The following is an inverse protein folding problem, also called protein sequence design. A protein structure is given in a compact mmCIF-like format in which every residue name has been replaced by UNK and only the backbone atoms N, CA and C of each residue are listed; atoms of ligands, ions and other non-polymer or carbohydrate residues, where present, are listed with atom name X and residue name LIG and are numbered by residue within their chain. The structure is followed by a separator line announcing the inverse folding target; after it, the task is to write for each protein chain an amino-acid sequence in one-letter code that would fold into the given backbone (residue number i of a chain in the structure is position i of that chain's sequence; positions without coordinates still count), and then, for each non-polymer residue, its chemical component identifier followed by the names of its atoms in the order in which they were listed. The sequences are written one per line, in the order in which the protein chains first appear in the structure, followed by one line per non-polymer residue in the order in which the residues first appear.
data_IF_968175314048
#
_entry.id   IF_968175314048
#
_cell.length_a   1.000
_cell.length_b   1.000
_cell.length_c   1.000
_cell.angle_alpha   90.00
_cell.angle_beta   90.00
_cell.angle_gamma   90.00
#
_symmetry.space_group_name_H-M   'P 1'
#
loop_
_entity.id
_entity.type
_entity.pdbx_description
1 polymer ?
#
# COMPACT_ATOMS: atom_id res chain seq x y z
N UNK A 1 -3.03 6.51 2.30
CA UNK A 1 -2.16 7.67 1.50
C UNK A 1 -1.15 7.42 1.53
N UNK A 2 -0.24 8.08 0.99
CA UNK A 2 1.78 7.86 1.27
C UNK A 2 1.87 9.50 0.50
N UNK A 3 2.91 9.55 1.28
CA UNK A 3 3.83 11.16 1.22
C UNK A 3 4.81 10.36 -0.06
N UNK A 4 5.03 11.04 -1.24
CA UNK A 4 6.52 10.75 -2.02
C UNK A 4 6.77 11.91 -2.57
N UNK A 5 8.33 11.25 -3.43
CA UNK A 5 8.63 12.12 -3.62
C UNK A 5 8.09 12.40 -5.21
N UNK A 6 7.70 13.82 -6.05
CA UNK A 6 7.39 13.57 -7.44
C UNK A 6 8.55 14.32 -8.01
N UNK A 7 8.42 13.94 -9.66
CA UNK A 7 9.47 14.44 -10.21
C UNK A 7 10.10 16.07 -10.25
N UNK A 8 9.44 16.97 -9.59
CA UNK A 8 9.97 18.07 -9.52
C UNK A 8 10.27 18.03 -7.86
N UNK A 9 11.07 16.90 -7.26
CA UNK A 9 11.36 16.82 -5.49
C UNK A 9 10.86 17.29 -4.66
N UNK A 10 9.58 17.44 -4.83
CA UNK A 10 8.15 18.39 -3.93
C UNK A 10 7.35 16.81 -3.11
N UNK A 11 7.29 16.87 -2.31
CA UNK A 11 6.28 16.45 -1.33
C UNK A 11 4.97 16.56 -1.72
N UNK A 12 4.53 14.68 -2.04
CA UNK A 12 3.29 15.04 -2.75
C UNK A 12 2.48 13.93 -2.19
N UNK A 13 1.24 13.82 -1.49
CA UNK A 13 0.35 13.06 -1.35
C UNK A 13 -0.33 11.87 -2.22
N UNK A 14 -0.51 10.80 -2.14
CA UNK A 14 -0.25 9.80 -3.31
C UNK A 14 -1.53 8.84 -2.65
N UNK A 15 -2.74 8.42 -3.32
CA UNK A 15 -3.50 7.14 -2.75
C UNK A 15 -2.77 6.31 -3.54
N UNK A 16 -2.81 5.08 -2.41
CA UNK A 16 -1.44 4.07 -2.55
C UNK A 16 -2.95 2.95 -3.14
N UNK A 17 -2.97 1.67 -4.18
CA UNK A 17 -4.09 1.04 -3.95
C UNK A 17 -3.82 -0.27 -3.65
N UNK A 18 -4.74 -1.01 -3.06
CA UNK A 18 -4.35 -2.02 -2.27
C UNK A 18 -5.29 -3.36 -2.72
N UNK A 19 -4.50 -4.21 -3.14
CA UNK A 19 -4.82 -5.33 -4.09
C UNK A 19 -5.92 -6.22 -2.98
N UNK A 20 -6.82 -6.71 -3.14
CA UNK A 20 -7.92 -7.30 -2.72
C UNK A 20 -8.25 -7.25 -1.37
N UNK A 21 -8.08 -5.32 -1.06
CA UNK A 21 -8.40 -4.69 0.12
C UNK A 21 -10.05 -5.33 0.33
N UNK A 22 -10.41 -5.95 1.77
CA UNK A 22 -11.58 -6.72 2.23
C UNK A 22 -12.61 -5.30 2.43
N UNK A 23 -13.90 -5.83 1.73
CA UNK A 23 -15.09 -4.03 2.40
C UNK A 23 -15.39 -4.46 3.85
N UNK A 24 -14.88 -3.65 4.38
CA UNK A 24 -15.18 -3.25 5.94
C UNK A 24 -16.56 -2.46 6.04
N UNK A 25 -17.79 -3.24 6.59
CA UNK A 25 -18.43 -2.23 7.42
C UNK A 25 -18.64 -1.79 8.57
N UNK A 26 -18.63 -0.96 9.16
CA UNK A 26 -18.23 -0.42 10.74
C UNK A 26 -17.50 -0.92 11.44
N UNK A 27 -16.28 -0.43 11.27
CA UNK A 27 -15.17 -0.98 12.16
C UNK A 27 -15.41 -0.68 13.67
N UNK A 28 -14.98 -1.80 14.65
CA UNK A 28 -15.33 -1.19 15.96
C UNK A 28 -14.25 -0.71 16.59
N UNK A 29 -12.87 -0.52 15.51
CA UNK A 29 -11.68 -0.09 15.94
C UNK A 29 -10.65 -0.01 15.00
N UNK A 30 -9.10 0.97 15.05
CA UNK A 30 -8.65 0.95 13.83
C UNK A 30 -8.18 -0.53 13.41
N UNK A 31 -7.80 -1.05 12.11
CA UNK A 31 -8.31 -2.18 11.58
C UNK A 31 -7.25 -2.76 10.99
N UNK A 32 -6.48 -1.25 10.07
CA UNK A 32 -5.10 -1.53 9.81
C UNK A 32 -4.13 -0.95 10.45
N UNK A 33 -2.44 -1.50 9.92
CA UNK A 33 -1.53 -0.78 11.18
C UNK A 33 -0.33 -0.86 9.51
N UNK A 34 0.74 0.00 9.59
CA UNK A 34 0.95 0.16 8.47
C UNK A 34 2.72 0.04 9.32
N UNK A 35 3.81 -0.29 8.97
CA UNK A 35 5.04 -0.78 9.68
C UNK A 35 6.28 -1.18 8.27
N UNK A 36 7.39 -0.52 9.07
CA UNK A 36 8.84 -0.48 8.04
C UNK A 36 9.68 -1.29 8.76
N UNK A 37 9.81 -2.95 7.89
CA UNK A 37 10.95 -3.68 8.53
C UNK A 37 12.33 -2.25 8.55
N UNK A 38 13.13 -2.49 9.37
CA UNK A 38 14.24 -2.01 10.10
C UNK A 38 15.15 -2.53 9.53
N UNK A 39 15.74 -3.82 8.85
CA UNK A 39 16.49 -4.50 8.34
C UNK A 39 16.94 -4.50 7.45
N UNK A 40 15.98 -3.62 6.52
CA UNK A 40 16.38 -2.87 4.86
C UNK A 40 15.90 -1.64 5.10
N UNK A 41 14.87 -1.28 5.60
CA UNK A 41 14.32 0.12 4.96
C UNK A 41 13.25 -0.24 3.84
N UNK A 42 13.03 -1.30 3.05
CA UNK A 42 13.01 -1.33 1.82
C UNK A 42 11.52 -2.33 1.99
N UNK A 43 11.02 -2.75 2.97
CA UNK A 43 9.80 -3.63 3.26
C UNK A 43 8.98 -2.85 4.33
N UNK A 44 7.42 -2.01 3.57
CA UNK A 44 6.76 -1.65 3.76
C UNK A 44 5.61 -2.60 3.98
N UNK A 45 4.62 -3.15 5.15
CA UNK A 45 3.91 -3.87 5.20
C UNK A 45 3.02 -3.06 5.61
N UNK A 46 1.61 -3.47 5.25
CA UNK A 46 0.00 -2.98 5.73
C UNK A 46 -0.47 -4.22 6.45
N UNK A 47 -0.98 -4.42 7.58
CA UNK A 47 -1.17 -5.54 8.17
C UNK A 47 -2.75 -5.47 8.84
N UNK A 48 -3.59 -5.97 8.37
CA UNK A 48 -5.10 -6.42 9.31
C UNK A 48 -4.96 -7.11 10.54
N UNK A 49 -5.18 -5.83 11.10
CA UNK A 49 -4.83 -6.53 13.13
C UNK A 49 -6.17 -7.20 13.60
N UNK A 50 -7.29 -7.74 12.58
CA UNK A 50 -8.23 -8.60 12.59
C UNK A 50 -7.93 -10.07 12.09
N UNK A 51 -7.75 -9.90 11.01
CA UNK A 51 -7.57 -11.68 10.19
C UNK A 51 -6.01 -11.80 10.20
N UNK A 52 -5.21 -10.78 10.16
CA UNK A 52 -4.02 -10.99 10.01
C UNK A 52 -3.37 -11.50 8.33
N UNK A 53 -4.28 -10.87 7.82
CA UNK A 53 -3.44 -10.65 6.27
C UNK A 53 -2.67 -9.74 6.33
N UNK A 54 -1.73 -9.31 4.92
CA UNK A 54 -0.84 -8.56 5.29
C UNK A 54 -0.55 -8.66 3.70
N UNK A 55 -0.09 -7.28 3.48
CA UNK A 55 0.10 -7.00 1.97
C UNK A 55 1.50 -6.01 2.38
N UNK A 56 2.35 -5.98 1.00
CA UNK A 56 4.12 -5.58 1.14
C UNK A 56 3.74 -4.55 0.04
N UNK A 57 4.11 -3.30 0.10
CA UNK A 57 4.09 -2.14 -0.80
C UNK A 57 5.61 -2.63 -1.75
N UNK A 58 5.33 -2.61 -3.26
CA UNK A 58 5.92 -2.84 -3.92
C UNK A 58 5.59 -2.02 -5.39
N UNK A 59 6.97 -1.94 -6.38
CA UNK A 59 6.55 -1.56 -7.56
C UNK A 59 5.82 -2.45 -8.22
N UNK A 60 5.38 -2.29 -8.98
CA UNK A 60 4.18 -3.14 -10.38
C UNK A 60 3.63 -2.14 -11.30
N UNK A 61 3.45 -2.94 -12.23
CA UNK A 61 2.75 -2.52 -13.26
C UNK A 61 1.25 -2.52 -13.18
N UNK A 62 0.21 -1.56 -12.85
CA UNK A 62 -1.15 -1.55 -12.83
C UNK A 62 -1.87 -1.23 -14.05
N UNK A 63 -2.68 -1.96 -14.13
CA UNK A 63 -3.96 -1.91 -15.66
C UNK A 63 -4.32 -0.67 -15.64
N UNK A 64 -4.23 0.52 -16.06
CA UNK A 64 -5.31 1.81 -16.06
C UNK A 64 -5.75 1.84 -17.42
N UNK A 65 -6.56 2.81 -17.64
CA UNK A 65 -7.60 3.21 -19.18
C UNK A 65 -6.47 3.43 -19.81
N UNK A 66 -5.49 3.86 -19.92
CA UNK A 66 -4.57 4.21 -21.05
C UNK A 66 -3.94 3.07 -21.13
N UNK A 67 -3.68 1.82 -20.96
CA UNK A 67 -2.71 0.88 -20.75
C UNK A 67 -2.22 0.38 -19.72
N UNK A 68 -0.87 -0.16 -19.75
CA UNK A 68 -0.25 -0.30 -18.00
C UNK A 68 0.36 0.58 -17.42
N UNK A 69 0.68 1.11 -16.56
CA UNK A 69 1.63 2.13 -16.05
C UNK A 69 2.43 1.72 -14.40
N UNK A 70 3.67 1.30 -14.39
CA UNK A 70 4.44 1.46 -13.47
C UNK A 70 4.00 1.82 -12.05
N UNK A 71 3.84 1.90 -10.81
CA UNK A 71 3.12 2.38 -9.61
C UNK A 71 3.18 1.66 -8.39
N UNK A 72 3.26 2.34 -7.64
CA UNK A 72 3.84 1.74 -6.04
C UNK A 72 2.43 1.10 -5.65
N UNK A 73 2.22 -0.43 -5.20
CA UNK A 73 0.43 -0.87 -5.02
C UNK A 73 0.98 -1.50 -3.74
N UNK A 74 0.01 -1.58 -2.72
CA UNK A 74 -0.29 -3.10 -1.72
C UNK A 74 -0.76 -3.64 -2.12
N UNK A 75 0.51 -5.15 -1.99
CA UNK A 75 -0.05 -6.80 -2.49
C UNK A 75 0.05 -7.39 -1.48
N UNK A 76 -1.18 -8.90 -1.73
CA UNK A 76 -0.93 -9.45 -0.79
C UNK A 76 0.75 -10.51 -0.77
N UNK A 77 0.82 -10.50 1.18
CA UNK A 77 2.21 -10.71 1.75
C UNK A 77 2.16 -12.18 0.84
N UNK A 78 2.86 -13.11 -0.13
CA UNK A 78 3.37 -14.41 0.05
C UNK A 78 4.22 -14.86 1.16
#
# INVERSE_FOLDING_TARGET
MQLLLNEQKENTWHKIPVQDLPRIKNPSRPRFQIFTSGLAARHTFLLDTFTGKTWTLIFDSIPTKDGETEAIVFKPFQ
#
